data_IF_505581102309
#
_entry.id   IF_505581102309
#
_cell.length_a   1.000
_cell.length_b   1.000
_cell.length_c   1.000
_cell.angle_alpha   90.00
_cell.angle_beta   90.00
_cell.angle_gamma   90.00
#
_symmetry.space_group_name_H-M   'P 1'
#
loop_
_entity.id
_entity.type
_entity.pdbx_description
1 polymer ?
#
# COMPACT_ATOMS: atom_id res chain seq x y z
N UNK A 1 22.26 -5.56 19.48
CA UNK A 1 21.46 -5.14 18.60
C UNK A 1 20.30 -6.12 19.36
N UNK A 2 20.28 -7.14 20.00
CA UNK A 2 19.05 -8.21 20.47
C UNK A 2 18.78 -7.69 21.42
N UNK A 3 19.56 -6.75 22.45
CA UNK A 3 18.61 -6.21 23.95
C UNK A 3 17.74 -4.91 23.36
N UNK A 4 18.35 -4.15 22.13
CA UNK A 4 17.64 -3.03 21.70
C UNK A 4 16.50 -3.58 21.43
N UNK A 5 16.30 -4.06 20.89
CA UNK A 5 14.66 -4.76 20.32
C UNK A 5 14.31 -5.54 21.40
N UNK A 6 14.79 -6.28 22.21
CA UNK A 6 13.68 -6.55 23.40
C UNK A 6 13.23 -5.33 23.68
N UNK A 7 14.13 -4.38 24.39
CA UNK A 7 13.74 -3.23 25.13
C UNK A 7 12.08 -2.25 24.58
N UNK A 8 12.88 -2.29 23.52
CA UNK A 8 11.17 -1.11 22.29
C UNK A 8 10.26 -2.39 22.33
N UNK A 9 10.43 -3.59 22.21
CA UNK A 9 9.10 -4.97 21.91
C UNK A 9 8.63 -4.39 23.81
N UNK A 10 9.36 -4.69 24.35
CA UNK A 10 8.79 -4.38 25.88
C UNK A 10 8.23 -3.24 26.05
N UNK A 11 9.00 -2.21 25.68
CA UNK A 11 8.05 -0.68 25.80
C UNK A 11 6.81 -0.13 25.15
N UNK A 12 6.75 -1.08 23.58
CA UNK A 12 5.27 -1.20 23.43
C UNK A 12 4.48 -2.10 23.72
N UNK A 13 4.65 -2.64 24.99
CA UNK A 13 3.61 -3.65 25.29
C UNK A 13 3.49 -4.79 24.25
N UNK A 14 4.33 -5.22 23.25
CA UNK A 14 3.90 -5.87 21.89
C UNK A 14 4.99 -7.23 21.93
N UNK A 15 4.44 -8.33 21.33
CA UNK A 15 5.04 -9.43 20.87
C UNK A 15 5.63 -8.87 19.21
N UNK A 16 6.56 -9.90 18.82
CA UNK A 16 7.24 -9.27 17.48
C UNK A 16 6.15 -9.11 16.53
N UNK A 17 5.38 -10.51 16.46
CA UNK A 17 4.41 -10.73 15.69
C UNK A 17 3.34 -9.81 15.71
N UNK A 18 2.95 -8.75 16.37
CA UNK A 18 1.93 -8.16 16.87
C UNK A 18 2.99 -6.59 16.11
N UNK A 19 4.21 -6.78 16.78
CA UNK A 19 4.82 -5.14 16.24
C UNK A 19 5.28 -5.39 14.74
N UNK A 20 5.61 -6.98 14.09
CA UNK A 20 5.39 -6.70 12.74
C UNK A 20 4.63 -6.54 12.00
N UNK A 21 3.09 -7.28 12.35
CA UNK A 21 2.04 -6.76 11.71
C UNK A 21 1.46 -5.71 11.60
N UNK A 22 1.57 -4.62 12.71
CA UNK A 22 1.70 -2.98 12.82
C UNK A 22 2.23 -2.63 11.93
N UNK A 23 3.32 -2.52 11.88
CA UNK A 23 4.58 -2.01 11.13
C UNK A 23 4.66 -1.86 9.69
N UNK A 24 4.73 -3.48 9.32
CA UNK A 24 3.95 -3.93 7.76
C UNK A 24 3.03 -3.30 7.42
N UNK A 25 1.82 -3.30 7.87
CA UNK A 25 0.36 -2.57 7.38
C UNK A 25 0.37 -1.09 7.16
N UNK A 26 1.59 -0.43 8.43
CA UNK A 26 1.23 0.92 8.27
C UNK A 26 2.33 1.30 6.83
N UNK A 27 3.55 0.63 6.57
CA UNK A 27 4.43 1.08 6.23
C UNK A 27 4.18 0.52 4.37
N UNK A 28 2.87 -0.68 4.29
CA UNK A 28 2.15 -0.54 2.94
C UNK A 28 1.12 0.31 2.68
N UNK A 29 0.24 0.55 3.42
CA UNK A 29 -0.24 1.90 3.23
C UNK A 29 0.08 3.33 3.61
N UNK A 30 1.38 3.68 4.42
CA UNK A 30 1.46 4.88 3.79
C UNK A 30 2.25 4.69 2.29
N UNK A 31 2.90 3.93 1.78
CA UNK A 31 3.56 3.44 0.80
C UNK A 31 2.72 3.59 -0.57
N UNK A 32 1.73 3.19 -0.35
CA UNK A 32 0.33 3.34 -1.00
C UNK A 32 -0.18 5.01 -1.26
N UNK A 33 -0.22 5.60 -0.33
CA UNK A 33 -1.09 6.90 -0.01
C UNK A 33 0.00 7.78 -0.87
N UNK A 34 1.17 7.77 -0.70
CA UNK A 34 1.98 8.72 -1.15
C UNK A 34 2.48 8.03 -2.30
N UNK A 35 2.29 6.88 -3.06
CA UNK A 35 2.36 7.00 -4.77
C UNK A 35 0.61 7.57 -5.40
N UNK A 36 -0.55 7.01 -4.40
CA UNK A 36 -1.67 7.89 -4.51
C UNK A 36 -2.09 9.25 -4.79
N UNK A 37 -0.94 9.83 -3.54
CA UNK A 37 -0.75 11.39 -3.98
C UNK A 37 0.22 11.97 -5.24
N UNK A 38 1.62 10.53 -5.60
CA UNK A 38 1.71 11.32 -6.67
C UNK A 38 1.61 11.28 -7.60
N UNK A 39 0.48 10.10 -7.91
CA UNK A 39 -0.54 9.92 -9.58
C UNK A 39 -1.27 11.18 -9.45
N UNK A 40 -1.75 11.68 -8.39
CA UNK A 40 -2.79 13.10 -8.36
C UNK A 40 -2.18 13.93 -8.57
N UNK A 41 -0.82 14.47 -8.40
CA UNK A 41 -0.24 15.65 -8.89
C UNK A 41 0.16 15.75 -10.55
N UNK A 42 0.22 14.28 -10.84
CA UNK A 42 0.54 14.10 -12.41
C UNK A 42 -0.94 14.19 -13.09
N UNK A 43 -1.93 13.43 -12.56
CA UNK A 43 -3.29 13.34 -13.11
C UNK A 43 -4.62 13.62 -11.65
N UNK A 44 -4.45 15.33 -11.64
CA UNK A 44 -5.61 15.61 -10.51
C UNK A 44 -7.09 14.87 -10.55
N UNK A 45 -7.68 14.10 -11.52
CA UNK A 45 -9.04 13.55 -11.76
C UNK A 45 -8.57 11.81 -10.81
N UNK A 46 -7.02 11.93 -11.12
CA UNK A 46 -7.06 10.33 -10.47
C UNK A 46 -6.94 10.33 -8.98
N UNK A 47 -7.29 9.17 -8.18
CA UNK A 47 -6.69 9.37 -6.87
C UNK A 47 -7.39 10.45 -5.94
N UNK A 48 -8.71 10.80 -6.38
CA UNK A 48 -8.92 12.30 -5.61
C UNK A 48 -8.60 12.05 -4.23
N UNK A 49 -9.40 10.94 -3.67
CA UNK A 49 -9.32 11.22 -2.13
C UNK A 49 -8.65 9.89 -1.33
N UNK A 50 -7.91 9.25 -2.50
CA UNK A 50 -7.48 7.83 -1.67
C UNK A 50 -6.54 8.27 -0.94
N UNK A 51 -5.25 9.04 -1.25
CA UNK A 51 -4.10 9.36 -0.27
C UNK A 51 -4.89 9.58 0.85
N UNK A 52 -5.72 10.62 1.05
CA UNK A 52 -6.10 11.53 2.49
C UNK A 52 -6.65 10.68 3.19
N UNK A 53 -7.30 9.60 2.49
CA UNK A 53 -8.25 8.16 2.88
C UNK A 53 -7.35 7.50 3.51
N UNK A 54 -6.22 6.76 3.16
CA UNK A 54 -5.17 6.03 3.77
C UNK A 54 -4.69 6.78 5.30
N UNK A 55 -4.45 8.41 4.87
CA UNK A 55 -3.56 8.96 5.67
C UNK A 55 -4.70 9.06 7.56
N UNK A 56 -5.74 8.99 6.96
CA UNK A 56 -7.20 9.08 7.82
C UNK A 56 -6.62 7.71 8.96
N UNK A 57 -6.61 6.63 8.07
CA UNK A 57 -6.32 4.74 8.53
C UNK A 57 -5.05 5.18 9.65
N UNK A 58 -4.46 5.71 8.81
CA UNK A 58 -2.54 4.98 9.28
C UNK A 58 -3.21 6.58 10.49
N UNK A 59 -3.40 7.34 10.59
CA UNK A 59 -4.18 8.55 12.12
C UNK A 59 -4.70 7.75 13.18
N UNK A 60 -5.57 6.64 12.73
CA UNK A 60 -6.22 5.96 13.71
C UNK A 60 -5.30 4.72 14.19
N UNK A 61 -4.77 4.15 13.21
CA UNK A 61 -3.75 3.20 13.74
C UNK A 61 -2.75 3.22 14.82
N UNK A 62 -2.06 4.75 14.62
CA UNK A 62 -0.94 5.47 15.68
C UNK A 62 -1.43 5.73 16.84
N UNK A 63 -2.99 5.92 17.24
CA UNK A 63 -3.89 6.35 18.16
C UNK A 63 -4.40 5.03 18.86
N UNK A 64 -4.66 4.23 17.99
CA UNK A 64 -5.16 3.14 18.51
C UNK A 64 -4.96 1.49 17.49
N UNK A 65 -3.72 0.71 17.82
CA UNK A 65 -2.66 -0.15 17.44
C UNK A 65 -4.66 -1.36 17.33
N UNK A 66 -5.16 -1.50 18.16
CA UNK A 66 -6.16 -1.99 18.18
C UNK A 66 -7.14 -2.43 16.84
N UNK A 67 -7.30 -1.45 16.52
CA UNK A 67 -8.20 -0.83 14.92
C UNK A 67 -7.13 -1.72 13.81
N UNK A 68 -6.11 -2.41 14.03
CA UNK A 68 -5.57 -2.94 12.67
C UNK A 68 -6.38 -3.29 11.81
N UNK A 69 -7.23 -4.63 12.34
CA UNK A 69 -8.38 -5.55 12.01
C UNK A 69 -9.13 -4.80 10.64
N UNK A 70 -10.10 -4.24 11.71
CA UNK A 70 -10.88 -2.80 10.83
C UNK A 70 -10.47 -2.33 9.76
N UNK A 71 -8.88 -1.25 10.03
CA UNK A 71 -8.18 -1.11 9.18
C UNK A 71 -8.02 -1.99 7.76
N UNK A 72 -7.41 -2.89 7.82
CA UNK A 72 -6.91 -4.09 7.12
C UNK A 72 -8.39 -4.79 5.83
N UNK A 73 -9.26 -5.04 6.49
CA UNK A 73 -10.74 -5.07 6.30
C UNK A 73 -11.12 -4.01 5.44
N UNK A 74 -11.15 -2.52 5.24
CA UNK A 74 -11.37 -1.09 5.27
C UNK A 74 -10.01 -0.62 3.67
N UNK A 75 -9.02 -1.31 3.99
CA UNK A 75 -7.96 -1.00 3.47
C UNK A 75 -7.05 -1.93 2.14
N UNK A 76 -8.42 -3.22 1.88
CA UNK A 76 -7.69 -4.56 1.06
C UNK A 76 -7.46 -3.82 -0.19
N UNK A 77 -7.73 -3.08 -0.87
CA UNK A 77 -7.87 -2.44 -2.10
C UNK A 77 -6.29 -1.79 -2.53
N UNK A 78 -6.34 -1.26 -1.34
CA UNK A 78 -4.61 -0.23 -1.38
C UNK A 78 -3.90 -1.23 -1.43
N UNK A 79 -3.96 -2.28 -0.16
CA UNK A 79 -2.82 -3.19 0.12
C UNK A 79 -2.82 -4.08 -0.66
N UNK A 80 -3.51 -4.24 -1.54
CA UNK A 80 -3.71 -5.31 -2.67
C UNK A 80 -2.94 -4.69 -3.72
N UNK A 81 -3.51 -3.13 -4.29
CA UNK A 81 -2.68 -2.32 -5.48
C UNK A 81 -1.31 -2.40 -4.66
N UNK A 82 -0.57 -1.92 -3.58
CA UNK A 82 0.79 -2.01 -3.27
C UNK A 82 1.26 -3.33 -3.37
N UNK A 83 0.78 -4.30 -2.88
CA UNK A 83 1.50 -5.62 -3.17
C UNK A 83 1.47 -6.04 -4.77
N UNK A 84 0.62 -5.83 -5.54
CA UNK A 84 0.86 -6.30 -6.64
C UNK A 84 1.74 -5.18 -7.49
N UNK A 85 1.93 -3.85 -6.92
CA UNK A 85 3.21 -3.06 -7.72
C UNK A 85 4.44 -3.24 -7.13
N UNK A 86 4.28 -4.22 -5.99
CA UNK A 86 5.86 -4.84 -5.43
C UNK A 86 5.91 -6.14 -6.28
N UNK A 87 5.01 -6.52 -6.17
CA UNK A 87 5.31 -7.91 -7.10
C UNK A 87 5.73 -7.84 -8.40
N UNK A 88 4.90 -6.92 -8.94
CA UNK A 88 5.04 -6.11 -10.89
C UNK A 88 6.81 -5.83 -10.67
N UNK A 89 7.04 -5.42 -10.38
CA UNK A 89 8.59 -4.42 -9.87
C UNK A 89 9.26 -5.79 -9.91
N UNK A 90 9.25 -6.71 -8.88
CA UNK A 90 10.11 -8.13 -8.13
C UNK A 90 10.01 -8.71 -9.67
N UNK A 91 9.10 -9.04 -10.24
CA UNK A 91 9.02 -9.85 -11.43
C UNK A 91 9.78 -9.22 -13.04
N UNK A 92 9.43 -8.53 -13.05
CA UNK A 92 9.90 -7.35 -14.46
C UNK A 92 11.69 -7.21 -14.03
N UNK A 93 12.12 -6.82 -12.59
CA UNK A 93 13.97 -6.49 -12.53
C UNK A 93 14.19 -7.64 -13.08
N UNK A 94 14.31 -8.66 -13.22
CA UNK A 94 15.27 -9.50 -13.65
C UNK A 94 15.20 -9.29 -15.59
N UNK A 95 14.50 -8.98 -16.09
CA UNK A 95 14.04 -8.48 -17.26
C UNK A 95 15.11 -7.82 -17.90
N UNK A 96 15.19 -6.14 -16.73
CA UNK A 96 15.84 -5.14 -16.96
C UNK A 96 17.74 -5.42 -16.59
N UNK A 97 17.43 -6.31 -15.86
CA UNK A 97 19.09 -6.86 -15.68
C UNK A 97 19.93 -7.89 -16.76
N UNK A 98 19.53 -8.85 -17.08
CA UNK A 98 19.32 -9.59 -18.01
C UNK A 98 19.49 -9.27 -19.52
N UNK A 99 20.54 -10.23 -20.50
CA UNK A 99 20.36 -9.67 -21.51
C UNK A 99 18.92 -10.05 -22.53
N UNK A 100 17.80 -9.95 -22.39
CA UNK A 100 16.54 -10.27 -23.00
C UNK A 100 16.61 -9.39 -24.01
N UNK A 101 15.57 -9.74 -24.96
CA UNK A 101 15.14 -8.77 -26.37
C UNK A 101 14.35 -7.68 -25.94
N UNK A 102 14.54 -6.51 -26.13
CA UNK A 102 13.77 -5.78 -25.59
C UNK A 102 12.57 -5.64 -26.20
N UNK A 103 11.84 -6.14 -27.48
CA UNK A 103 10.54 -6.69 -27.32
C UNK A 103 9.98 -7.37 -26.11
N UNK A 104 10.58 -8.26 -25.53
CA UNK A 104 10.18 -9.26 -24.60
C UNK A 104 9.76 -8.19 -23.28
N UNK A 105 11.01 -7.51 -22.67
CA UNK A 105 11.13 -6.77 -21.67
C UNK A 105 9.71 -5.71 -21.62
N UNK A 106 9.93 -5.07 -22.90
CA UNK A 106 8.09 -3.99 -23.17
C UNK A 106 7.29 -4.89 -22.90
N UNK A 107 7.07 -5.93 -23.79
CA UNK A 107 5.39 -6.60 -23.32
C UNK A 107 5.10 -7.89 -21.88
N UNK A 108 6.49 -7.77 -21.60
CA UNK A 108 6.09 -8.35 -19.74
C UNK A 108 6.20 -7.01 -18.65
N UNK A 109 6.72 -6.08 -19.00
CA UNK A 109 6.53 -5.12 -18.03
C UNK A 109 4.79 -4.66 -18.49
N UNK A 110 4.31 -4.04 -19.40
CA UNK A 110 3.39 -3.79 -19.79
C UNK A 110 2.00 -4.77 -18.89
N UNK A 111 2.40 -6.20 -19.44
CA UNK A 111 1.71 -7.36 -18.54
C UNK A 111 1.69 -7.23 -17.05
N UNK A 112 2.57 -7.08 -16.69
CA UNK A 112 2.82 -7.54 -15.09
C UNK A 112 2.65 -5.85 -14.39
N UNK A 113 2.37 -4.61 -14.87
CA UNK A 113 1.55 -3.88 -14.55
C UNK A 113 0.35 -3.48 -14.32
N UNK A 114 -0.41 -4.49 -15.44
CA UNK A 114 -1.60 -4.06 -16.05
C UNK A 114 -2.60 -4.45 -15.19
N UNK A 115 -2.19 -5.48 -14.00
CA UNK A 115 -3.29 -5.62 -12.76
C UNK A 115 -3.15 -4.22 -11.70
N UNK A 116 -2.25 -3.97 -11.22
CA UNK A 116 -1.54 -2.81 -10.03
C UNK A 116 -2.80 -1.73 -10.88
N UNK A 117 -2.56 -1.41 -11.99
CA UNK A 117 -3.38 -0.16 -13.00
C UNK A 117 -4.52 -0.13 -13.21
N UNK A 118 -4.88 -1.56 -12.89
CA UNK A 118 -6.62 -2.22 -12.98
C UNK A 118 -7.17 -1.58 -11.66
N UNK A 119 -6.73 -1.95 -10.85
CA UNK A 119 -7.34 -1.89 -9.32
C UNK A 119 -6.94 -0.24 -9.07
N UNK A 120 -6.07 0.68 -9.07
CA UNK A 120 -5.90 2.05 -9.77
C UNK A 120 -7.30 2.29 -9.85
N UNK A 121 -7.66 2.30 -11.39
CA UNK A 121 -8.57 2.79 -12.09
C UNK A 121 -9.84 2.34 -11.64
N UNK A 122 -10.07 0.91 -11.27
CA UNK A 122 -11.50 0.26 -10.77
C UNK A 122 -11.46 1.17 -9.49
N UNK A 123 -10.58 1.68 -8.64
CA UNK A 123 -10.78 2.26 -7.46
C UNK A 123 -12.02 3.36 -6.88
N UNK A 124 -12.90 2.36 -6.23
CA UNK A 124 -14.28 2.74 -6.60
C UNK A 124 -14.44 4.07 -5.31
N UNK A 125 -13.64 5.19 -5.07
CA UNK A 125 -13.80 6.30 -5.02
C UNK A 125 -15.09 7.48 -5.82
N UNK A 126 -15.29 6.41 -6.18
CA UNK A 126 -16.98 7.17 -7.52
C UNK A 126 -18.47 6.48 -6.65
N UNK A 127 -18.38 6.25 -5.52
CA UNK A 127 -20.08 5.57 -4.43
C UNK A 127 -19.68 5.63 -3.12
N UNK A 128 -20.12 6.96 -2.72
CA UNK A 128 -20.29 6.62 -1.16
C UNK A 128 -19.60 6.47 -0.50
N UNK A 129 -18.88 7.51 0.58
CA UNK A 129 -18.93 7.91 2.37
C UNK A 129 -18.93 8.99 2.54
N UNK A 130 -19.65 9.80 1.20
CA UNK A 130 -20.35 11.15 1.85
C UNK A 130 -21.69 11.02 2.66
N UNK A 131 -22.27 9.60 2.74
CA UNK A 131 -23.38 9.37 3.36
C UNK A 131 -23.47 8.57 5.26
N UNK A 132 -22.71 8.32 5.69
CA UNK A 132 -22.62 7.84 6.37
C UNK A 132 -21.63 8.32 8.03
N UNK A 133 -21.35 9.66 7.98
CA UNK A 133 -20.92 10.28 9.00
C UNK A 133 -21.83 11.96 8.64
N UNK A 134 -22.92 11.77 8.79
CA UNK A 134 -23.52 13.12 8.84
C UNK A 134 -24.96 12.75 9.98
#
# INVERSE_FOLDING_TARGET
MIGKTRAHLQAAGESYWQHFRFATTFGLLATAAGIAALIHAVIPAACTSTASRIVRHLGHLIEDRGMIDAIERDAVEARAFILLLLLAAVVVAPLWILDVPTGLRLVYTILAFLLPATLLISNPDLSSFGERVA
#
